data_IF_681719129015
#
_entry.id   IF_681719129015
#
_cell.length_a   1.000
_cell.length_b   1.000
_cell.length_c   1.000
_cell.angle_alpha   90.00
_cell.angle_beta   90.00
_cell.angle_gamma   90.00
#
_symmetry.space_group_name_H-M   'P 1'
#
loop_
_entity.id
_entity.type
_entity.pdbx_description
1 polymer ?
#
# COMPACT_ATOMS: atom_id res chain seq x y z
N UNK A 1 -7.63 17.29 -1.85
CA UNK A 1 -6.14 16.47 -2.15
C UNK A 1 -6.74 15.38 -2.84
N UNK A 2 -5.86 15.41 -3.78
CA UNK A 2 -5.81 14.41 -4.87
C UNK A 2 -5.13 13.27 -4.45
N UNK A 3 -6.15 12.17 -4.00
CA UNK A 3 -5.39 10.67 -4.12
C UNK A 3 -4.35 10.10 -5.02
N UNK A 4 -3.06 9.78 -4.63
CA UNK A 4 -2.30 9.55 -5.47
C UNK A 4 -1.55 8.19 -5.26
N UNK A 5 -1.65 7.23 -6.06
CA UNK A 5 -1.01 5.68 -6.54
C UNK A 5 0.28 5.51 -6.09
N UNK A 6 0.68 4.81 -4.64
CA UNK A 6 1.76 4.81 -3.66
C UNK A 6 3.08 4.32 -4.75
N UNK A 7 2.44 3.25 -5.97
CA UNK A 7 3.22 2.84 -6.50
C UNK A 7 4.36 3.93 -7.77
N UNK A 8 3.07 4.29 -8.46
CA UNK A 8 3.45 4.87 -10.21
C UNK A 8 3.58 6.37 -9.57
N UNK A 9 3.10 7.03 -8.26
CA UNK A 9 2.47 8.68 -8.20
C UNK A 9 1.99 9.35 -8.89
N UNK A 10 1.06 8.73 -10.18
CA UNK A 10 -0.04 9.48 -10.57
C UNK A 10 -1.29 9.35 -9.89
N UNK A 11 -2.03 10.92 -10.02
CA UNK A 11 -3.08 11.07 -9.89
C UNK A 11 -4.47 10.02 -9.90
N UNK A 12 -5.50 9.51 -8.87
CA UNK A 12 -6.29 8.84 -8.82
C UNK A 12 -7.39 10.23 -9.13
N UNK A 13 -8.44 10.02 -10.24
CA UNK A 13 -9.40 10.76 -10.50
C UNK A 13 -10.81 10.05 -10.13
N UNK A 14 -11.25 9.15 -10.18
CA UNK A 14 -12.23 8.16 -9.71
C UNK A 14 -12.10 6.66 -9.59
N UNK A 15 -11.51 5.99 -10.47
CA UNK A 15 -11.30 4.06 -10.03
C UNK A 15 -10.33 4.15 -9.43
N UNK A 16 -9.87 3.48 -8.45
CA UNK A 16 -8.94 3.35 -7.19
C UNK A 16 -9.13 2.07 -6.60
N UNK A 17 -7.80 1.46 -6.20
CA UNK A 17 -8.01 0.49 -5.30
C UNK A 17 -7.75 0.85 -3.83
N UNK A 18 -8.33 0.72 -3.14
CA UNK A 18 -8.08 1.12 -1.60
C UNK A 18 -7.96 0.35 -1.08
N UNK A 19 -6.94 0.02 -0.06
CA UNK A 19 -6.84 -0.73 1.05
C UNK A 19 -6.12 0.06 2.14
N UNK A 20 -5.60 -1.02 3.40
CA UNK A 20 -5.15 -0.75 4.26
C UNK A 20 -3.49 0.07 4.44
N UNK A 21 -2.86 -0.66 2.94
CA UNK A 21 -2.00 -0.11 2.81
C UNK A 21 -1.75 1.58 2.37
N UNK A 22 -2.48 1.73 1.32
CA UNK A 22 -2.88 3.10 0.79
C UNK A 22 -3.57 2.91 -0.57
N UNK A 23 -3.42 3.87 -1.53
CA UNK A 23 -4.27 3.77 -2.70
C UNK A 23 -3.47 3.34 -4.05
N UNK A 24 -4.04 2.70 -4.67
CA UNK A 24 -3.68 2.01 -6.06
C UNK A 24 -4.34 2.26 -7.20
N UNK A 25 -3.82 2.23 -8.47
CA UNK A 25 -4.62 2.27 -9.73
C UNK A 25 -5.38 1.20 -10.02
N UNK A 26 -4.89 -0.59 -9.38
CA UNK A 26 -5.15 -1.21 -9.61
C UNK A 26 -4.31 -2.40 -9.01
N UNK A 27 -4.76 -3.39 -8.74
CA UNK A 27 -3.68 -4.68 -8.19
C UNK A 27 -2.71 -5.39 -8.59
N UNK A 28 -2.19 -5.12 -9.40
CA UNK A 28 -1.05 -4.99 -10.29
C UNK A 28 -0.10 -3.83 -9.71
N UNK A 29 -0.54 -2.78 -9.67
CA UNK A 29 0.54 -1.83 -8.84
C UNK A 29 0.59 -2.05 -7.11
N UNK A 30 -0.62 -2.47 -6.71
CA UNK A 30 -0.50 -3.28 -5.23
C UNK A 30 0.49 -3.98 -5.16
N UNK A 31 0.53 -5.56 -6.24
CA UNK A 31 1.25 -5.97 -6.08
C UNK A 31 2.85 -5.76 -6.12
N UNK A 32 3.50 -5.08 -7.45
CA UNK A 32 4.29 -4.32 -7.67
C UNK A 32 4.94 -3.70 -6.47
N UNK A 33 4.09 -2.92 -5.61
CA UNK A 33 4.56 -1.76 -4.66
C UNK A 33 4.94 -3.40 -3.42
N UNK A 34 4.27 -3.65 -2.98
CA UNK A 34 5.05 -4.89 -1.97
C UNK A 34 6.11 -5.74 -2.34
N UNK A 35 6.34 -5.71 -3.47
CA UNK A 35 7.61 -6.41 -4.08
C UNK A 35 8.30 -5.71 -4.25
N UNK A 36 8.42 -4.39 -4.07
CA UNK A 36 9.51 -3.14 -4.34
C UNK A 36 9.68 -2.53 -2.53
N UNK A 37 8.84 -3.41 -1.99
CA UNK A 37 9.28 -2.80 0.00
C UNK A 37 10.89 -3.61 0.16
N UNK A 38 11.62 -3.53 0.68
CA UNK A 38 12.69 -3.87 1.44
C UNK A 38 12.06 -4.92 2.81
N UNK A 39 12.73 -5.95 2.71
CA UNK A 39 12.06 -6.63 3.84
C UNK A 39 11.93 -6.23 5.39
N UNK A 40 12.41 -5.30 5.75
CA UNK A 40 12.03 -4.43 6.88
C UNK A 40 10.67 -3.71 6.60
N UNK A 41 11.20 -2.94 5.38
CA UNK A 41 9.69 -2.09 5.33
C UNK A 41 8.25 -3.27 5.15
N UNK A 42 8.17 -4.18 4.45
CA UNK A 42 7.46 -5.45 4.17
C UNK A 42 6.59 -5.46 5.68
N UNK A 43 7.94 -5.80 6.94
CA UNK A 43 8.01 -6.29 8.12
C UNK A 43 6.75 -5.40 8.91
N UNK A 44 7.45 -4.07 8.85
CA UNK A 44 6.51 -2.96 9.29
C UNK A 44 5.40 -2.44 9.08
N UNK A 45 4.93 -2.93 7.43
CA UNK A 45 3.94 -2.70 6.97
C UNK A 45 2.69 -4.08 7.37
N UNK A 46 3.13 -4.75 7.67
CA UNK A 46 2.56 -6.20 8.02
C UNK A 46 2.56 -6.28 9.73
N UNK A 47 3.19 -5.37 10.30
CA UNK A 47 3.23 -4.83 11.87
C UNK A 47 2.30 -3.56 11.93
N UNK A 48 2.14 -3.27 10.97
CA UNK A 48 1.07 -1.92 10.89
C UNK A 48 -0.70 -2.78 11.44
N UNK A 49 -0.80 -3.76 10.15
CA UNK A 49 -2.21 -5.00 10.02
C UNK A 49 -2.11 -5.78 11.29
N UNK A 50 -1.27 -5.97 11.68
CA UNK A 50 -1.06 -7.14 12.57
C UNK A 50 -0.25 -6.43 13.81
N UNK A 51 -1.36 -5.68 15.20
CA UNK A 51 -0.79 -5.29 16.52
C UNK A 51 -1.04 -6.74 16.76
N UNK A 52 -0.04 -7.77 16.55
CA UNK A 52 0.51 -8.41 17.48
C UNK A 52 0.18 -7.83 19.34
N UNK A 53 -0.78 -7.81 19.73
CA UNK A 53 -1.24 -7.43 21.14
C UNK A 53 -0.29 -8.48 22.17
N UNK A 54 0.84 -8.38 22.32
CA UNK A 54 1.92 -8.68 23.09
C UNK A 54 1.07 -8.58 24.79
N UNK A 55 0.14 -10.08 24.58
CA UNK A 55 0.02 -10.08 26.18
C UNK A 55 -0.01 -10.87 26.46
#
# INVERSE_FOLDING_TARGET
MEKQCFYCKKGLNNELLENKVGYFCNEVHYDKYLKNLSWDEYIELQHSFCTCNDN
#
